data_IF_759090954000
#
_entry.id   IF_759090954000
#
_cell.length_a   1.000
_cell.length_b   1.000
_cell.length_c   1.000
_cell.angle_alpha   90.00
_cell.angle_beta   90.00
_cell.angle_gamma   90.00
#
_symmetry.space_group_name_H-M   'P 1'
#
loop_
_entity.id
_entity.type
_entity.pdbx_description
1 polymer ?
#
# COMPACT_ATOMS: atom_id res chain seq x y z
N UNK A 1 -37.85 -46.70 -22.99
CA UNK A 1 -37.82 -47.39 -24.16
C UNK A 1 -36.31 -47.57 -23.98
N UNK A 2 -35.15 -48.59 -24.07
CA UNK A 2 -35.85 -49.91 -23.74
C UNK A 2 -34.25 -50.39 -23.19
N UNK A 3 -34.41 -51.36 -22.06
CA UNK A 3 -33.88 -52.55 -21.47
C UNK A 3 -33.23 -53.17 -22.66
N UNK A 4 -31.77 -53.72 -22.24
CA UNK A 4 -31.29 -55.26 -22.02
C UNK A 4 -30.19 -55.33 -21.73
N UNK A 5 -30.25 -56.20 -20.43
CA UNK A 5 -29.58 -57.09 -19.69
C UNK A 5 -29.71 -58.22 -20.34
N UNK A 6 -28.46 -59.26 -20.20
CA UNK A 6 -28.77 -60.87 -19.93
C UNK A 6 -27.52 -61.52 -20.58
N UNK A 7 -26.77 -62.24 -19.72
CA UNK A 7 -26.24 -63.30 -19.43
C UNK A 7 -25.26 -63.90 -20.33
N UNK A 8 -24.01 -64.30 -19.25
CA UNK A 8 -23.38 -65.30 -19.16
C UNK A 8 -23.36 -66.41 -20.14
N UNK A 9 -22.16 -67.44 -20.24
CA UNK A 9 -21.47 -68.88 -19.90
C UNK A 9 -20.16 -68.79 -20.29
N UNK A 10 -19.46 -69.93 -19.26
CA UNK A 10 -18.33 -69.83 -19.45
C UNK A 10 -17.63 -71.11 -20.92
N UNK A 11 -16.13 -71.24 -20.51
CA UNK A 11 -16.15 -72.36 -21.26
C UNK A 11 -14.28 -72.54 -20.67
N UNK A 12 -14.33 -73.35 -19.71
CA UNK A 12 -13.37 -74.50 -19.68
C UNK A 12 -11.94 -73.89 -20.25
N UNK A 13 -11.24 -73.95 -18.44
CA UNK A 13 -9.77 -75.00 -19.40
C UNK A 13 -8.66 -74.57 -20.62
N UNK A 14 -7.67 -74.29 -19.76
CA UNK A 14 -6.13 -75.04 -19.98
C UNK A 14 -4.67 -73.81 -19.87
N UNK A 15 -3.82 -74.58 -18.99
CA UNK A 15 -2.61 -74.14 -19.41
C UNK A 15 -1.76 -73.58 -18.42
N UNK A 16 -1.19 -74.82 -17.07
CA UNK A 16 0.02 -74.02 -16.39
C UNK A 16 0.09 -72.91 -16.23
N UNK A 17 0.08 -72.36 -15.13
CA UNK A 17 1.02 -71.29 -14.20
C UNK A 17 2.16 -71.33 -13.99
N UNK A 18 3.20 -71.25 -14.61
CA UNK A 18 4.86 -71.48 -14.61
C UNK A 18 5.42 -70.35 -13.73
N UNK A 19 5.41 -70.47 -12.57
CA UNK A 19 6.27 -68.91 -11.93
C UNK A 19 7.67 -68.67 -12.36
N UNK A 20 7.31 -67.63 -13.13
CA UNK A 20 9.07 -66.91 -13.42
C UNK A 20 8.94 -65.81 -12.60
N UNK A 21 10.22 -66.24 -11.55
CA UNK A 21 11.07 -65.11 -11.07
C UNK A 21 11.56 -64.10 -11.53
N UNK A 22 10.64 -63.12 -11.48
CA UNK A 22 12.07 -61.68 -12.40
C UNK A 22 13.08 -61.47 -11.46
N UNK A 23 14.17 -61.47 -12.49
CA UNK A 23 15.30 -61.02 -11.65
C UNK A 23 15.39 -59.43 -11.33
N UNK A 24 15.97 -59.12 -10.22
CA UNK A 24 16.55 -57.91 -9.38
C UNK A 24 17.26 -56.92 -10.03
N UNK A 25 16.84 -55.90 -10.93
CA UNK A 25 17.58 -55.03 -11.49
C UNK A 25 18.12 -54.06 -10.66
N UNK A 26 19.27 -54.24 -10.05
CA UNK A 26 19.94 -53.41 -8.68
C UNK A 26 20.92 -53.01 -9.28
N UNK A 27 22.01 -52.64 -10.14
CA UNK A 27 23.51 -53.07 -10.51
C UNK A 27 23.96 -52.09 -11.21
N UNK A 28 23.48 -50.87 -11.44
CA UNK A 28 24.25 -49.81 -12.61
C UNK A 28 24.28 -48.51 -12.36
N UNK A 29 23.34 -47.92 -11.13
CA UNK A 29 23.23 -46.14 -11.02
C UNK A 29 24.22 -46.40 -9.53
N UNK A 30 25.05 -47.13 -9.10
CA UNK A 30 25.61 -46.90 -8.14
C UNK A 30 26.91 -47.26 -8.67
N UNK A 31 27.49 -47.52 -9.71
CA UNK A 31 28.42 -47.45 -10.26
C UNK A 31 28.79 -45.66 -11.00
N UNK A 32 27.55 -45.61 -11.67
CA UNK A 32 27.71 -44.07 -12.63
C UNK A 32 28.13 -42.88 -11.35
N UNK A 33 27.51 -43.02 -9.47
CA UNK A 33 27.62 -42.48 -9.00
C UNK A 33 29.23 -42.39 -8.64
N UNK A 34 29.70 -43.34 -8.18
CA UNK A 34 30.98 -43.81 -7.54
C UNK A 34 32.20 -43.10 -9.21
N UNK A 35 32.01 -43.62 -10.10
CA UNK A 35 32.90 -43.11 -11.41
C UNK A 35 32.97 -41.32 -11.18
N UNK A 36 31.49 -40.51 -11.11
CA UNK A 36 31.46 -39.27 -10.67
C UNK A 36 32.61 -38.90 -9.75
N UNK A 37 32.44 -39.79 -8.62
CA UNK A 37 32.99 -39.21 -7.26
C UNK A 37 34.63 -39.79 -7.28
N UNK A 38 35.09 -40.47 -8.24
CA UNK A 38 36.53 -40.57 -8.19
C UNK A 38 36.88 -40.13 -9.18
N UNK A 39 36.38 -39.40 -10.05
CA UNK A 39 37.07 -38.41 -11.14
C UNK A 39 37.25 -37.10 -10.00
N UNK A 40 35.82 -36.75 -9.61
CA UNK A 40 36.00 -35.16 -8.84
C UNK A 40 37.03 -34.97 -7.60
N UNK A 41 37.80 -36.25 -7.10
CA UNK A 41 38.31 -36.15 -6.26
C UNK A 41 39.69 -36.14 -6.94
N UNK A 42 40.29 -36.28 -7.91
CA UNK A 42 41.62 -36.03 -9.33
C UNK A 42 42.24 -34.44 -8.81
N UNK A 43 43.04 -34.82 -8.50
CA UNK A 43 44.20 -33.56 -8.22
C UNK A 43 44.06 -32.56 -9.35
N UNK A 44 43.97 -33.04 -10.66
CA UNK A 44 43.82 -32.15 -11.74
C UNK A 44 42.18 -31.33 -11.79
N UNK A 45 41.27 -31.68 -10.95
CA UNK A 45 39.85 -31.20 -11.00
C UNK A 45 40.09 -30.51 -9.49
N UNK A 46 40.91 -31.07 -8.61
CA UNK A 46 41.23 -29.54 -7.41
C UNK A 46 42.25 -28.33 -8.53
N UNK A 47 43.05 -28.53 -9.57
CA UNK A 47 43.79 -27.39 -9.89
C UNK A 47 42.72 -26.85 -10.80
N UNK A 48 41.88 -27.67 -11.27
CA UNK A 48 41.01 -26.80 -12.57
C UNK A 48 39.89 -26.21 -11.63
N UNK A 49 39.56 -26.51 -10.43
CA UNK A 49 38.56 -25.71 -9.30
C UNK A 49 39.10 -24.45 -8.94
N UNK A 50 40.56 -24.43 -8.43
CA UNK A 50 41.57 -23.52 -8.34
C UNK A 50 41.93 -22.81 -8.90
N UNK A 51 41.54 -22.72 -10.48
CA UNK A 51 41.96 -21.26 -11.11
C UNK A 51 40.60 -21.22 -11.55
N UNK A 52 39.48 -22.03 -11.63
CA UNK A 52 38.47 -21.27 -11.78
C UNK A 52 37.54 -20.70 -10.58
N UNK A 53 38.28 -20.68 -9.46
CA UNK A 53 37.87 -19.80 -8.24
C UNK A 53 38.74 -18.71 -8.55
N UNK A 54 40.17 -18.58 -9.14
CA UNK A 54 41.17 -17.61 -8.95
C UNK A 54 40.59 -16.65 -10.23
N UNK A 55 40.03 -17.31 -11.16
CA UNK A 55 39.50 -16.83 -12.60
C UNK A 55 38.22 -15.53 -11.72
N UNK A 56 37.39 -16.60 -11.26
CA UNK A 56 36.18 -15.33 -10.30
C UNK A 56 36.74 -14.86 -9.55
N UNK A 57 38.02 -14.84 -8.63
CA UNK A 57 38.38 -13.97 -7.65
C UNK A 57 39.03 -12.41 -8.77
N UNK A 58 39.37 -13.04 -9.49
CA UNK A 58 40.14 -11.53 -10.78
C UNK A 58 38.84 -11.00 -11.25
N UNK A 59 37.98 -11.75 -11.75
CA UNK A 59 37.01 -11.30 -12.79
C UNK A 59 35.84 -10.43 -11.66
N UNK A 60 35.54 -10.78 -11.00
CA UNK A 60 35.04 -9.86 -9.84
C UNK A 60 33.24 -10.24 -9.92
N UNK A 61 33.09 -11.75 -10.11
CA UNK A 61 31.51 -12.34 -9.39
C UNK A 61 30.88 -11.21 -7.92
N UNK A 62 31.72 -10.69 -7.17
CA UNK A 62 32.00 -10.18 -6.30
C UNK A 62 30.29 -9.22 -6.77
N UNK A 63 30.94 -8.25 -7.72
CA UNK A 63 29.89 -7.30 -7.69
C UNK A 63 28.60 -7.36 -8.41
N UNK A 64 28.24 -9.08 -8.74
CA UNK A 64 27.25 -9.73 -9.24
C UNK A 64 26.19 -10.06 -7.89
N UNK A 65 26.87 -10.49 -6.47
CA UNK A 65 25.95 -10.70 -5.32
C UNK A 65 26.23 -9.59 -4.68
N UNK A 66 27.17 -8.52 -4.29
CA UNK A 66 27.18 -7.41 -3.74
C UNK A 66 26.68 -6.18 -5.17
N UNK A 67 25.41 -6.78 -5.77
CA UNK A 67 24.49 -5.75 -6.81
C UNK A 67 24.90 -3.98 -6.47
N UNK A 68 25.59 -3.49 -7.47
CA UNK A 68 25.74 -1.97 -7.08
C UNK A 68 23.89 -2.05 -6.42
N UNK A 69 23.87 -1.52 -5.26
CA UNK A 69 22.57 -1.19 -4.52
C UNK A 69 22.40 0.46 -5.33
N UNK A 70 23.15 1.40 -5.64
CA UNK A 70 23.34 2.36 -6.07
C UNK A 70 22.84 2.59 -7.61
N UNK A 71 22.85 1.97 -8.26
CA UNK A 71 22.58 1.76 -9.50
C UNK A 71 23.11 2.95 -10.51
N UNK A 72 22.43 3.39 -11.56
CA UNK A 72 22.71 4.29 -12.62
C UNK A 72 22.34 5.53 -11.78
N UNK A 73 23.22 6.48 -11.22
CA UNK A 73 22.55 7.56 -11.27
C UNK A 73 21.21 8.20 -12.05
N UNK A 74 20.35 8.80 -11.66
CA UNK A 74 18.76 8.95 -12.60
C UNK A 74 18.71 9.98 -12.46
N UNK A 75 19.37 11.08 -11.24
CA UNK A 75 19.27 12.42 -10.49
C UNK A 75 20.19 12.91 -9.94
N UNK A 76 21.08 13.81 -10.68
CA UNK A 76 22.44 14.31 -9.44
C UNK A 76 21.55 16.11 -8.87
N UNK A 77 21.83 15.66 -7.79
CA UNK A 77 21.55 17.12 -7.06
C UNK A 77 22.80 17.70 -5.90
N UNK A 78 23.34 18.68 -6.31
CA UNK A 78 24.60 18.96 -5.81
C UNK A 78 25.56 17.78 -5.49
N UNK A 79 25.77 17.14 -4.14
CA UNK A 79 26.80 16.20 -4.28
C UNK A 79 25.78 14.69 -3.45
N UNK A 80 24.77 15.06 -4.39
CA UNK A 80 23.43 13.88 -3.37
C UNK A 80 22.98 13.23 -4.81
N UNK A 81 23.64 11.91 -5.20
CA UNK A 81 22.97 11.38 -6.76
C UNK A 81 22.00 10.24 -5.76
N UNK A 82 20.40 10.26 -6.67
CA UNK A 82 19.09 9.48 -6.55
C UNK A 82 19.29 8.69 -8.02
N UNK A 83 19.16 7.55 -7.53
CA UNK A 83 19.14 6.41 -8.69
C UNK A 83 17.52 5.57 -8.67
N UNK A 84 17.42 4.56 -9.28
CA UNK A 84 15.90 4.21 -9.50
C UNK A 84 15.19 3.48 -8.79
N UNK A 85 16.31 2.97 -7.71
CA UNK A 85 15.76 2.38 -6.33
C UNK A 85 15.22 3.50 -5.48
N UNK A 86 16.01 4.55 -5.32
CA UNK A 86 15.55 5.41 -4.55
C UNK A 86 14.28 6.41 -4.95
N UNK A 87 14.00 6.27 -6.45
CA UNK A 87 13.02 6.82 -6.71
C UNK A 87 11.79 6.40 -6.67
N UNK A 88 11.88 4.76 -6.63
CA UNK A 88 11.39 3.61 -6.31
C UNK A 88 10.65 3.39 -5.30
N UNK A 89 11.28 4.06 -4.28
CA UNK A 89 11.20 4.09 -2.72
C UNK A 89 10.52 5.28 -2.36
N UNK A 90 10.95 6.44 -2.76
CA UNK A 90 9.78 7.08 -2.53
C UNK A 90 8.61 7.24 -3.52
N UNK A 91 8.41 6.52 -4.71
CA UNK A 91 7.36 6.14 -4.88
C UNK A 91 5.82 5.34 -4.20
N UNK A 92 6.77 3.97 -3.79
CA UNK A 92 6.01 3.20 -3.05
C UNK A 92 5.47 3.95 -1.67
N UNK A 93 6.21 4.98 -1.62
CA UNK A 93 6.08 5.44 0.23
C UNK A 93 4.62 6.31 -0.25
N UNK A 94 4.86 7.09 -1.57
CA UNK A 94 3.85 8.16 -1.98
C UNK A 94 2.42 7.29 -1.89
N UNK A 95 2.59 6.20 -2.68
CA UNK A 95 1.19 5.21 -2.92
C UNK A 95 0.81 4.69 -1.95
N UNK A 96 1.65 4.50 -0.36
CA UNK A 96 1.10 4.36 0.40
C UNK A 96 0.17 5.05 1.69
N UNK A 97 0.93 6.05 0.97
CA UNK A 97 0.10 7.24 1.99
C UNK A 97 -1.15 7.88 1.14
N UNK A 98 -1.33 7.62 0.09
CA UNK A 98 -2.61 7.78 -0.63
C UNK A 98 -3.87 6.57 -0.31
N UNK A 99 -3.09 6.06 -0.25
CA UNK A 99 -4.15 4.70 0.24
C UNK A 99 -5.06 4.09 -1.01
N UNK A 100 -4.69 4.46 -1.95
CA UNK A 100 -5.33 4.25 -3.09
C UNK A 100 -5.73 2.49 -3.51
N UNK A 101 -6.33 1.99 -4.03
CA UNK A 101 -6.92 0.97 -4.35
C UNK A 101 -6.41 0.50 -5.73
N UNK A 102 -5.80 -0.91 -6.08
CA UNK A 102 -5.61 -1.42 -7.18
C UNK A 102 -5.64 -0.82 -8.02
N UNK A 103 -6.79 -0.93 -8.43
CA UNK A 103 -8.19 0.01 -9.50
C UNK A 103 -7.33 1.28 -9.80
N UNK A 104 -7.16 2.12 -8.98
CA UNK A 104 -7.01 3.59 -9.50
C UNK A 104 -5.71 3.56 -9.78
N UNK A 105 -4.52 2.90 -9.88
CA UNK A 105 -3.15 3.29 -9.37
C UNK A 105 -2.69 3.30 -10.85
N UNK A 106 -3.03 2.96 -11.90
CA UNK A 106 -2.85 3.50 -13.77
C UNK A 106 -3.02 4.77 -13.59
N UNK A 107 -4.69 5.24 -13.52
CA UNK A 107 -5.10 6.62 -13.77
C UNK A 107 -4.16 7.73 -13.03
N UNK A 108 -3.72 7.62 -11.94
CA UNK A 108 -2.94 8.27 -10.79
C UNK A 108 -1.45 8.13 -11.03
N UNK A 109 -0.97 7.23 -11.81
CA UNK A 109 0.89 6.65 -11.70
C UNK A 109 1.43 8.22 -12.59
N UNK A 110 1.11 8.70 -13.28
CA UNK A 110 1.87 10.01 -13.89
C UNK A 110 1.78 11.30 -13.06
N UNK A 111 0.70 11.50 -11.94
CA UNK A 111 0.45 12.28 -11.07
C UNK A 111 1.37 12.30 -9.53
N UNK A 112 1.38 10.79 -9.51
CA UNK A 112 2.55 10.54 -7.97
C UNK A 112 3.70 11.02 -9.15
N UNK A 113 4.09 10.06 -10.26
CA UNK A 113 5.73 10.07 -10.23
C UNK A 113 5.72 11.70 -10.59
N UNK A 114 5.36 12.93 -11.01
CA UNK A 114 5.67 14.02 -10.87
C UNK A 114 5.58 14.57 -9.28
N UNK A 115 4.79 14.15 -9.12
CA UNK A 115 4.94 14.09 -7.83
C UNK A 115 6.13 14.16 -6.97
N UNK A 116 6.62 13.50 -6.99
CA UNK A 116 7.59 11.99 -6.26
C UNK A 116 9.08 12.88 -6.98
N UNK A 117 8.91 12.80 -8.32
CA UNK A 117 9.92 13.89 -8.50
C UNK A 117 10.44 15.42 -8.58
N UNK A 118 9.26 15.98 -8.18
CA UNK A 118 9.33 17.43 -7.64
C UNK A 118 9.77 17.76 -5.94
N UNK A 119 9.52 16.06 -5.05
CA UNK A 119 9.88 16.04 -4.12
C UNK A 119 11.43 15.96 -3.81
N UNK A 120 11.56 14.99 -4.51
CA UNK A 120 13.03 14.69 -4.66
C UNK A 120 14.30 15.82 -5.06
N UNK A 121 13.57 16.52 -6.21
CA UNK A 121 14.36 17.77 -6.62
C UNK A 121 14.28 18.72 -5.46
N UNK A 122 13.40 19.13 -5.01
CA UNK A 122 12.86 19.96 -4.03
C UNK A 122 13.68 20.04 -2.65
N UNK A 123 13.15 18.71 -1.87
CA UNK A 123 14.52 18.15 -1.15
C UNK A 123 15.88 18.09 -1.15
N UNK A 124 16.19 17.58 -2.37
CA UNK A 124 17.94 17.22 -2.93
C UNK A 124 18.65 19.24 -2.97
N UNK A 125 17.45 19.85 -3.52
CA UNK A 125 18.35 21.05 -3.49
C UNK A 125 18.31 21.64 -1.94
N UNK A 126 17.26 21.51 -1.28
CA UNK A 126 16.94 22.13 0.43
C UNK A 126 18.47 21.62 0.78
N UNK A 127 18.42 20.33 0.58
CA UNK A 127 19.74 19.23 1.21
C UNK A 127 21.12 19.99 1.13
N UNK A 128 21.04 19.96 -0.22
CA UNK A 128 22.29 20.72 -1.02
C UNK A 128 22.71 21.72 0.03
N UNK A 129 21.89 22.81 -0.43
CA UNK A 129 21.70 24.05 0.38
C UNK A 129 22.20 24.12 1.86
N UNK A 130 21.55 23.70 2.91
CA UNK A 130 21.29 23.59 4.37
C UNK A 130 23.28 22.84 4.58
N UNK A 131 23.81 22.24 3.46
CA UNK A 131 24.98 21.49 3.74
C UNK A 131 25.98 22.56 3.35
N UNK A 132 25.48 23.34 2.13
CA UNK A 132 26.46 24.82 1.84
C UNK A 132 26.84 25.71 2.77
N UNK A 133 25.62 25.72 3.71
CA UNK A 133 25.74 26.39 4.56
C UNK A 133 26.10 25.77 6.24
N UNK A 134 26.39 25.05 5.64
CA UNK A 134 27.15 23.94 7.19
C UNK A 134 26.45 24.01 8.24
N UNK A 135 24.67 23.67 7.68
CA UNK A 135 23.85 24.03 8.80
C UNK A 135 23.75 22.30 9.27
N UNK A 136 24.03 22.16 10.86
CA UNK A 136 24.23 20.79 11.62
C UNK A 136 22.82 20.76 12.91
N UNK A 137 22.33 19.55 12.54
CA UNK A 137 21.17 19.41 13.25
C UNK A 137 21.91 18.46 14.49
N UNK A 138 22.16 18.62 15.76
CA UNK A 138 22.65 17.45 16.77
C UNK A 138 21.96 16.81 17.25
N UNK A 139 22.48 15.76 17.61
CA UNK A 139 22.30 14.41 18.62
C UNK A 139 20.73 15.04 19.09
N UNK A 140 21.11 15.71 20.41
CA UNK A 140 20.81 16.26 21.64
C UNK A 140 19.35 16.60 21.05
N UNK A 141 19.14 17.70 19.82
CA UNK A 141 17.94 17.81 19.89
C UNK A 141 17.13 17.10 19.09
N UNK A 142 17.91 16.18 18.52
CA UNK A 142 16.94 15.16 17.60
C UNK A 142 16.15 14.41 18.85
N UNK A 143 16.79 13.77 19.70
CA UNK A 143 16.32 12.95 20.51
C UNK A 143 15.00 13.84 21.48
N UNK A 144 15.65 15.35 21.63
CA UNK A 144 14.24 16.19 21.96
C UNK A 144 13.41 16.26 21.49
N UNK A 145 13.50 16.01 20.03
CA UNK A 145 12.35 16.27 19.37
C UNK A 145 11.35 15.12 19.09
N UNK A 146 12.44 14.25 18.89
CA UNK A 146 11.47 12.55 18.84
C UNK A 146 10.84 12.45 20.38
N UNK A 147 11.53 12.73 21.47
CA UNK A 147 10.78 12.41 22.79
C UNK A 147 9.69 13.51 22.97
N UNK A 148 9.50 14.36 22.40
CA UNK A 148 8.56 15.40 22.52
C UNK A 148 7.60 14.64 21.76
N UNK A 149 7.54 14.07 20.82
CA UNK A 149 6.31 13.50 20.10
C UNK A 149 5.03 13.16 20.75
N UNK A 150 3.83 13.28 20.68
CA UNK A 150 2.92 12.16 21.26
C UNK A 150 2.58 11.27 20.60
N UNK A 151 3.18 10.88 19.39
CA UNK A 151 2.87 9.56 18.94
C UNK A 151 3.24 8.41 19.76
N UNK A 152 4.92 8.57 20.09
CA UNK A 152 5.82 7.67 20.85
C UNK A 152 5.44 7.96 22.41
N UNK A 153 4.49 8.44 22.89
CA UNK A 153 4.39 8.59 24.14
C UNK A 153 3.36 7.44 24.53
N UNK A 154 3.32 7.21 26.08
CA UNK A 154 2.78 5.54 26.61
C UNK A 154 1.64 6.62 27.16
N UNK A 155 0.71 5.30 27.85
CA UNK A 155 -0.67 6.06 28.80
C UNK A 155 -0.58 7.01 29.70
N UNK A 156 0.80 7.06 30.76
CA UNK A 156 1.40 8.27 31.93
C UNK A 156 1.84 9.06 30.95
N UNK A 157 1.85 9.49 29.52
CA UNK A 157 2.05 10.72 29.16
C UNK A 157 4.32 10.73 28.37
N UNK A 158 5.10 9.60 28.90
CA UNK A 158 6.12 9.57 29.00
C UNK A 158 6.36 9.23 27.87
N UNK A 159 7.95 9.40 27.11
CA UNK A 159 8.03 8.47 25.91
C UNK A 159 8.28 6.76 26.28
N UNK A 160 8.25 6.36 25.12
CA UNK A 160 7.87 4.74 25.33
C UNK A 160 9.28 4.39 23.84
N UNK A 161 10.17 3.47 24.01
CA UNK A 161 10.86 3.09 23.18
C UNK A 161 10.59 1.97 22.88
N UNK A 162 9.48 1.00 22.93
CA UNK A 162 8.85 0.00 22.16
C UNK A 162 8.12 0.59 21.24
N UNK A 163 7.34 1.72 21.22
CA UNK A 163 6.45 2.37 20.34
C UNK A 163 7.01 2.48 19.38
N UNK A 164 8.58 3.71 19.52
CA UNK A 164 9.05 3.74 18.51
C UNK A 164 9.63 2.64 17.80
N UNK A 165 9.88 1.41 18.44
CA UNK A 165 10.81 0.42 17.74
C UNK A 165 9.51 -0.15 16.78
N UNK A 166 8.62 -0.58 17.46
CA UNK A 166 6.96 -0.57 16.72
C UNK A 166 6.26 -0.54 15.44
N UNK A 167 6.27 0.73 15.85
CA UNK A 167 6.21 1.93 14.73
C UNK A 167 7.27 1.67 13.94
N UNK A 168 8.63 1.46 13.18
CA UNK A 168 9.79 1.51 12.67
C UNK A 168 9.55 0.20 11.81
N UNK A 169 9.35 -0.77 13.37
CA UNK A 169 8.96 -2.05 12.93
C UNK A 169 7.89 -2.50 11.31
N UNK A 170 6.61 -2.08 11.76
CA UNK A 170 5.32 -1.33 10.96
C UNK A 170 6.02 -0.96 9.77
N UNK A 171 6.75 0.37 9.89
CA UNK A 171 7.39 1.08 8.54
C UNK A 171 8.29 0.36 7.36
N UNK A 172 8.83 -0.88 8.26
CA UNK A 172 10.21 -1.10 7.35
C UNK A 172 11.13 -0.28 7.21
N UNK A 173 11.24 0.48 8.22
CA UNK A 173 12.83 1.14 9.29
C UNK A 173 13.41 0.48 9.92
N UNK A 174 14.82 1.11 9.73
CA UNK A 174 15.73 0.59 10.81
C UNK A 174 15.69 2.09 11.44
N UNK A 175 16.07 1.96 12.48
CA UNK A 175 16.44 2.92 13.63
C UNK A 175 17.85 4.09 12.79
N UNK A 176 18.44 3.26 12.71
CA UNK A 176 19.55 4.50 12.10
C UNK A 176 19.03 4.98 10.23
N UNK A 177 18.10 4.48 9.87
CA UNK A 177 17.67 5.43 8.54
C UNK A 177 16.33 6.34 8.86
N UNK A 178 15.70 6.16 9.94
CA UNK A 178 14.93 7.30 10.69
C UNK A 178 15.51 8.20 10.96
N UNK A 179 16.66 8.03 11.98
CA UNK A 179 17.12 9.09 12.67
C UNK A 179 18.25 10.21 11.75
N UNK A 180 18.56 9.49 10.42
CA UNK A 180 19.44 10.00 9.71
C UNK A 180 18.07 11.22 8.73
N UNK A 181 17.53 10.22 8.31
CA UNK A 181 16.06 10.82 7.39
C UNK A 181 15.69 12.42 7.73
N UNK A 182 15.07 11.61 9.52
CA UNK A 182 14.62 12.84 10.59
C UNK A 182 15.52 14.21 10.85
N UNK A 183 16.95 13.27 10.99
CA UNK A 183 18.17 14.41 10.66
C UNK A 183 17.83 15.91 9.31
N UNK A 184 18.25 15.04 8.32
CA UNK A 184 17.80 15.47 7.05
C UNK A 184 16.83 16.96 6.56
N UNK A 185 15.33 16.14 7.23
CA UNK A 185 14.29 16.52 7.13
C UNK A 185 14.08 17.96 8.20
N UNK A 186 14.71 17.87 9.56
CA UNK A 186 15.13 18.80 10.44
C UNK A 186 15.72 19.82 10.18
N UNK A 187 16.99 19.54 9.37
CA UNK A 187 17.88 20.67 8.82
C UNK A 187 17.35 21.64 7.65
N UNK A 188 16.23 21.11 6.59
CA UNK A 188 15.44 21.51 5.82
C UNK A 188 14.63 22.54 6.90
N UNK A 189 13.75 21.87 7.23
CA UNK A 189 12.92 22.64 7.86
C UNK A 189 13.41 24.24 8.83
N UNK A 190 14.36 23.90 9.07
CA UNK A 190 15.47 24.91 9.94
C UNK A 190 15.86 26.56 8.73
N UNK A 191 15.93 25.82 7.55
CA UNK A 191 16.17 26.78 6.47
C UNK A 191 15.01 27.40 6.03
N UNK A 192 13.83 26.63 6.16
CA UNK A 192 12.79 26.77 5.40
C UNK A 192 12.22 28.03 6.76
N UNK A 193 12.37 27.67 8.13
CA UNK A 193 11.46 28.29 9.12
C UNK A 193 12.51 29.38 9.47
N UNK A 194 13.80 30.11 8.85
CA UNK A 194 14.48 31.19 9.01
C UNK A 194 14.14 31.93 7.88
N UNK A 195 13.79 31.33 6.46
CA UNK A 195 12.98 31.85 5.05
C UNK A 195 12.01 32.61 5.19
N UNK A 196 10.94 31.73 5.83
CA UNK A 196 9.72 31.99 6.05
C UNK A 196 8.69 32.84 7.28
N UNK A 197 10.34 32.67 8.27
CA UNK A 197 10.00 33.68 9.59
C UNK A 197 9.88 34.88 9.75
N UNK A 198 10.80 35.27 8.25
CA UNK A 198 11.19 36.55 8.04
C UNK A 198 10.20 37.55 7.22
N UNK A 199 9.26 36.70 6.45
CA UNK A 199 8.14 37.34 5.66
C UNK A 199 7.51 37.63 6.51
N UNK A 200 6.87 39.29 6.56
CA UNK A 200 5.43 39.25 6.77
C UNK A 200 4.86 39.78 5.46
N UNK A 201 3.32 38.86 6.10
CA UNK A 201 2.41 38.72 5.23
C UNK A 201 1.67 40.23 4.66
N UNK A 202 1.39 40.27 2.85
CA UNK A 202 1.01 41.89 3.09
C UNK A 202 -0.19 41.96 3.79
N UNK A 203 -0.08 43.28 4.26
CA UNK A 203 -1.37 44.03 5.14
C UNK A 203 -2.72 43.77 4.64
N UNK A 204 -2.83 43.93 3.05
CA UNK A 204 -3.90 43.77 2.21
C UNK A 204 -4.54 41.99 2.55
N UNK A 205 -4.05 41.39 2.63
CA UNK A 205 -4.62 40.20 2.76
C UNK A 205 -4.59 39.94 4.12
N UNK A 206 -4.17 40.03 5.40
CA UNK A 206 -4.10 39.82 6.59
C UNK A 206 -5.42 40.88 7.08
N UNK A 207 -5.61 42.34 6.62
CA UNK A 207 -6.65 42.94 6.65
C UNK A 207 -8.22 41.93 6.50
N UNK A 208 -8.17 41.48 5.15
CA UNK A 208 -8.88 41.13 4.37
C UNK A 208 -9.76 39.70 5.18
N UNK A 209 -8.79 39.62 5.29
CA UNK A 209 -9.35 38.28 6.56
C UNK A 209 -9.56 38.16 8.11
N UNK A 210 -9.00 39.13 8.78
CA UNK A 210 -9.18 39.60 9.59
C UNK A 210 -10.53 40.28 9.73
N UNK A 211 -11.19 41.15 8.85
CA UNK A 211 -12.48 41.58 8.61
C UNK A 211 -13.20 40.78 8.40
N UNK A 212 -13.02 39.64 7.87
CA UNK A 212 -13.92 38.03 7.28
C UNK A 212 -14.46 37.96 8.34
N UNK A 213 -13.41 37.09 9.37
CA UNK A 213 -13.18 36.22 10.67
C UNK A 213 -14.10 37.24 11.37
N UNK A 214 -14.17 38.38 11.90
CA UNK A 214 -15.07 39.16 12.60
C UNK A 214 -16.23 40.09 12.37
N UNK A 215 -16.38 39.71 10.78
CA UNK A 215 -17.47 40.44 10.75
C UNK A 215 -18.32 39.90 11.62
N UNK A 216 -19.31 40.73 12.22
CA UNK A 216 -20.19 40.53 12.74
C UNK A 216 -21.84 41.33 11.67
N UNK A 217 -22.75 40.22 11.91
CA UNK A 217 -24.19 40.54 10.87
C UNK A 217 -24.79 40.81 11.81
N UNK A 218 -26.13 41.90 11.88
CA UNK A 218 -27.06 41.98 12.84
C UNK A 218 -28.38 42.22 11.51
N UNK A 219 -28.95 41.43 11.92
CA UNK A 219 -30.19 40.78 11.35
C UNK A 219 -31.28 41.67 12.00
N UNK A 220 -32.08 42.37 11.48
CA UNK A 220 -33.11 42.50 11.80
C UNK A 220 -34.42 42.26 11.04
N UNK A 221 -34.93 41.21 12.09
CA UNK A 221 -36.67 40.32 11.69
C UNK A 221 -37.50 40.67 11.75
N UNK A 222 -38.19 41.10 10.89
CA UNK A 222 -39.79 41.62 10.97
C UNK A 222 -40.60 40.53 10.21
N UNK A 223 -41.22 40.09 11.39
CA UNK A 223 -42.41 38.91 10.93
C UNK A 223 -43.62 39.59 11.31
N UNK A 224 -44.32 39.04 9.92
CA UNK A 224 -45.42 40.05 9.60
C UNK A 224 -46.64 38.00 9.59
N UNK A 225 -47.02 38.14 10.42
CA UNK A 225 -48.44 37.22 10.93
C UNK A 225 -49.86 37.63 10.40
N UNK A 226 -50.24 36.79 10.01
CA UNK A 226 -51.73 36.94 9.30
C UNK A 226 -52.61 37.26 9.79
N UNK A 227 -52.66 37.82 11.39
CA UNK A 227 -53.77 38.33 12.13
C UNK A 227 -53.18 39.70 12.87
N UNK A 228 -51.60 40.22 12.09
CA UNK A 228 -51.53 41.54 11.46
C UNK A 228 -51.90 42.49 10.19
N UNK A 229 -52.45 41.38 9.86
CA UNK A 229 -53.28 42.31 8.21
C UNK A 229 -54.65 42.34 9.14
N UNK A 230 -54.85 43.73 9.45
CA UNK A 230 -56.30 44.15 9.70
C UNK A 230 -57.14 44.12 8.09
N UNK A 231 -58.42 43.12 7.53
CA UNK A 231 -59.14 43.35 6.95
C UNK A 231 -58.80 43.64 5.75
N UNK A 232 -57.59 43.55 4.61
CA UNK A 232 -57.66 44.12 3.51
C UNK A 232 -58.93 44.16 2.50
N UNK A 233 -59.48 45.30 2.00
CA UNK A 233 -60.50 45.02 0.94
C UNK A 233 -60.53 44.51 -0.31
N UNK A 234 -61.58 43.66 -0.56
CA UNK A 234 -61.60 42.64 -1.77
C UNK A 234 -60.78 43.70 -2.87
N UNK A 235 -60.22 42.88 -3.69
CA UNK A 235 -59.64 43.83 -5.00
C UNK A 235 -60.60 43.61 -5.73
N UNK A 236 -60.10 44.96 -6.39
CA UNK A 236 -61.21 45.27 -7.60
C UNK A 236 -60.98 44.69 -8.96
N UNK A 237 -62.02 44.03 -9.55
CA UNK A 237 -62.08 43.20 -10.73
C UNK A 237 -60.67 43.33 -11.64
N UNK A 238 -61.12 45.09 -11.94
CA UNK A 238 -59.69 45.21 -12.92
C UNK A 238 -58.75 45.84 -12.46
N UNK A 239 -58.44 45.85 -11.15
CA UNK A 239 -56.98 45.30 -10.86
C UNK A 239 -56.35 44.11 -10.94
N UNK A 240 -57.58 42.98 -10.83
CA UNK A 240 -56.54 41.59 -10.90
C UNK A 240 -56.67 41.53 -12.19
N UNK A 241 -57.60 42.13 -13.45
CA UNK A 241 -57.36 41.49 -14.58
C UNK A 241 -56.41 41.91 -15.30
N UNK A 242 -55.25 43.33 -14.63
CA UNK A 242 -54.13 44.07 -15.17
C UNK A 242 -53.16 43.03 -14.56
N UNK A 243 -53.22 42.85 -13.29
CA UNK A 243 -52.45 41.80 -12.61
C UNK A 243 -52.22 40.67 -13.08
N UNK A 244 -53.22 39.69 -13.74
CA UNK A 244 -53.33 38.72 -14.65
C UNK A 244 -52.84 38.71 -15.96
N UNK A 245 -52.88 39.98 -16.87
CA UNK A 245 -52.29 39.81 -17.65
C UNK A 245 -50.88 40.21 -17.89
N UNK A 246 -50.32 41.46 -16.65
CA UNK A 246 -49.01 41.48 -16.69
C UNK A 246 -48.12 40.45 -16.36
N UNK A 247 -49.03 39.50 -15.22
CA UNK A 247 -47.90 38.17 -15.18
C UNK A 247 -48.72 36.86 -15.66
N UNK A 248 -49.22 36.67 -16.65
CA UNK A 248 -49.53 35.50 -17.68
C UNK A 248 -48.38 34.20 -17.22
N UNK A 249 -47.57 34.99 -17.66
CA UNK A 249 -46.25 33.58 -17.59
C UNK A 249 -46.52 32.59 -16.20
N UNK A 250 -46.75 33.70 -15.01
CA UNK A 250 -46.62 32.44 -13.60
C UNK A 250 -48.16 31.68 -13.82
N UNK A 251 -48.88 32.20 -14.20
CA UNK A 251 -50.32 30.97 -14.01
C UNK A 251 -50.09 30.30 -15.44
N UNK A 252 -49.18 30.29 -16.44
CA UNK A 252 -48.98 29.21 -17.81
C UNK A 252 -48.93 27.64 -16.43
N UNK A 253 -48.85 26.74 -17.25
CA UNK A 253 -49.29 25.03 -16.40
C UNK A 253 -47.27 25.29 -16.53
N UNK A 254 -46.46 24.27 -15.82
CA UNK A 254 -45.42 24.19 -15.17
C UNK A 254 -45.26 23.58 -16.77
N UNK A 255 -44.03 23.91 -17.77
CA UNK A 255 -43.32 22.98 -18.19
C UNK A 255 -42.83 21.48 -18.29
N UNK A 256 -44.00 20.92 -18.57
CA UNK A 256 -43.74 19.07 -18.51
C UNK A 256 -42.30 18.72 -19.40
N UNK A 257 -40.59 18.28 -18.37
CA UNK A 257 -40.38 18.03 -19.41
C UNK A 257 -40.15 16.48 -19.38
N UNK A 258 -40.22 15.70 -20.10
CA UNK A 258 -39.57 14.06 -19.88
C UNK A 258 -38.47 13.84 -19.69
N UNK A 259 -37.59 13.03 -18.51
CA UNK A 259 -36.39 12.79 -18.63
C UNK A 259 -36.63 11.42 -18.11
N UNK A 260 -35.46 10.73 -19.22
CA UNK A 260 -35.19 9.39 -18.75
C UNK A 260 -33.95 9.24 -18.05
N UNK A 261 -34.01 8.17 -16.45
CA UNK A 261 -33.30 7.85 -15.98
C UNK A 261 -32.95 6.83 -15.47
N UNK A 262 -32.39 6.62 -15.09
CA UNK A 262 -31.37 4.72 -14.97
C UNK A 262 -31.08 4.77 -13.52
N UNK A 263 -31.82 3.97 -12.89
CA UNK A 263 -32.01 3.85 -10.78
C UNK A 263 -30.98 2.40 -11.22
N UNK A 264 -29.57 3.11 -10.60
CA UNK A 264 -28.69 1.96 -10.57
C UNK A 264 -28.68 1.43 -8.89
N UNK A 265 -29.39 0.58 -8.10
CA UNK A 265 -29.20 0.15 -7.02
C UNK A 265 -28.46 -1.20 -6.87
N UNK A 266 -27.12 -1.19 -6.42
CA UNK A 266 -26.33 -1.99 -6.18
C UNK A 266 -26.72 -3.67 -5.49
N UNK A 267 -28.30 -3.58 -4.82
CA UNK A 267 -29.11 -4.50 -4.46
C UNK A 267 -29.98 -5.16 -5.38
N UNK A 268 -30.30 -4.80 -6.60
CA UNK A 268 -31.08 -4.56 -7.75
C UNK A 268 -30.03 -5.63 -8.82
N UNK A 269 -28.97 -4.75 -9.07
CA UNK A 269 -27.89 -5.43 -9.77
C UNK A 269 -27.46 -6.50 -9.15
N UNK A 270 -27.17 -6.48 -8.05
CA UNK A 270 -26.54 -8.16 -7.58
C UNK A 270 -27.81 -9.27 -7.74
N UNK A 271 -28.84 -9.02 -7.46
CA UNK A 271 -29.87 -10.11 -7.86
C UNK A 271 -29.75 -11.04 -9.38
N UNK A 272 -29.17 -10.35 -10.62
CA UNK A 272 -28.98 -10.50 -11.60
C UNK A 272 -27.26 -11.12 -12.10
N UNK A 273 -26.90 -10.80 -11.37
CA UNK A 273 -25.51 -11.34 -11.00
C UNK A 273 -25.38 -13.07 -10.50
N UNK A 274 -25.73 -13.76 -11.67
CA UNK A 274 -25.65 -15.40 -11.82
C UNK A 274 -24.16 -15.88 -10.96
N UNK A 275 -23.85 -16.21 -10.23
CA UNK A 275 -22.28 -16.15 -9.90
C UNK A 275 -22.29 -17.96 -9.81
N UNK A 276 -21.35 -18.56 -10.91
CA UNK A 276 -21.29 -19.87 -11.00
C UNK A 276 -20.92 -20.92 -10.09
N UNK A 277 -21.25 -22.24 -9.61
CA UNK A 277 -20.26 -22.95 -8.40
C UNK A 277 -19.37 -23.15 -9.22
N UNK A 278 -18.60 -23.42 -10.58
CA UNK A 278 -17.10 -23.49 -10.63
C UNK A 278 -16.11 -22.23 -9.98
N UNK A 279 -16.50 -20.85 -10.66
CA UNK A 279 -16.39 -19.53 -10.14
C UNK A 279 -16.13 -19.46 -8.43
N UNK A 280 -17.08 -20.36 -7.60
CA UNK A 280 -16.87 -19.80 -6.10
C UNK A 280 -15.90 -21.10 -5.93
N UNK A 281 -15.56 -21.83 -6.71
CA UNK A 281 -14.94 -23.19 -6.13
C UNK A 281 -13.47 -23.04 -6.71
N UNK A 282 -13.06 -22.23 -7.26
CA UNK A 282 -12.08 -22.10 -8.05
C UNK A 282 -11.58 -20.58 -7.53
N UNK A 283 -12.54 -19.94 -6.74
CA UNK A 283 -11.31 -18.63 -5.41
C UNK A 283 -11.30 -19.14 -4.36
N UNK A 284 -12.69 -20.11 -4.06
CA UNK A 284 -11.86 -21.06 -2.82
C UNK A 284 -11.00 -21.47 -2.58
N UNK A 285 -10.59 -22.16 -3.35
CA UNK A 285 -9.20 -22.87 -4.16
C UNK A 285 -7.83 -22.04 -3.66
N UNK A 286 -8.20 -21.11 -4.45
CA UNK A 286 -7.01 -20.05 -4.40
C UNK A 286 -6.64 -19.71 -3.24
N UNK A 287 -7.78 -19.57 -2.60
CA UNK A 287 -7.61 -18.23 -1.15
C UNK A 287 -7.46 -19.66 0.03
N UNK A 288 -7.18 -20.83 -0.11
CA UNK A 288 -7.50 -22.01 0.63
C UNK A 288 -6.61 -21.96 1.97
N UNK A 289 -5.24 -21.35 1.93
CA UNK A 289 -4.44 -20.74 2.64
C UNK A 289 -5.01 -19.57 3.44
N UNK A 290 -5.95 -18.75 3.54
CA UNK A 290 -6.18 -17.64 4.15
C UNK A 290 -7.64 -18.16 4.64
N UNK A 291 -8.25 -19.20 4.24
CA UNK A 291 -10.07 -19.74 4.84
C UNK A 291 -9.38 -20.82 5.78
N UNK A 292 -8.30 -21.37 5.53
CA UNK A 292 -7.82 -22.80 7.08
C UNK A 292 -7.00 -22.02 7.78
N UNK A 293 -7.50 -22.57 9.27
CA UNK A 293 -6.77 -22.50 10.17
C UNK A 293 -5.98 -23.79 10.36
N UNK A 294 -4.37 -23.48 10.19
CA UNK A 294 -3.83 -24.51 10.05
C UNK A 294 -3.73 -25.33 11.75
N UNK A 295 -3.59 -26.85 11.79
CA UNK A 295 -3.33 -26.93 13.19
C UNK A 295 -1.92 -26.78 13.84
N UNK A 296 -2.68 -26.42 15.20
CA UNK A 296 -2.07 -25.96 16.13
C UNK A 296 -1.56 -27.67 16.78
N UNK A 297 -0.77 -27.87 17.16
CA UNK A 297 0.33 -28.38 17.63
C UNK A 297 0.55 -28.27 19.35
N UNK A 298 0.16 -28.40 20.42
CA UNK A 298 0.36 -28.13 21.88
C UNK A 298 1.52 -29.02 22.12
N UNK A 299 2.83 -28.48 22.31
CA UNK A 299 3.90 -29.30 23.36
C UNK A 299 3.45 -29.27 24.47
N UNK A 300 3.44 -30.00 25.35
CA UNK A 300 3.97 -29.80 26.67
C UNK A 300 4.97 -30.63 27.32
N UNK A 301 6.43 -29.91 27.68
CA UNK A 301 7.28 -30.54 27.46
C UNK A 301 7.40 -30.86 29.08
N UNK A 302 7.12 -31.25 30.13
CA UNK A 302 7.62 -31.32 31.60
C UNK A 302 9.50 -32.16 31.68
N UNK A 303 10.15 -30.94 32.30
CA UNK A 303 11.52 -31.13 32.47
C UNK A 303 11.61 -31.78 33.49
N UNK A 304 12.78 -32.72 33.55
CA UNK A 304 12.76 -33.94 34.90
C UNK A 304 14.40 -33.60 35.56
N UNK A 305 14.78 -33.53 36.54
CA UNK A 305 16.57 -33.25 36.74
C UNK A 305 17.26 -34.09 36.63
N UNK A 306 16.59 -36.01 37.00
CA UNK A 306 17.28 -36.99 36.64
C UNK A 306 15.49 -37.89 35.83
N UNK A 307 17.02 -39.14 35.65
CA UNK A 307 16.07 -40.55 34.94
C UNK A 307 14.79 -40.86 35.86
N UNK A 308 15.59 -40.95 37.05
CA UNK A 308 14.21 -41.92 38.35
C UNK A 308 13.37 -41.09 38.51
N UNK A 309 13.44 -39.74 37.99
CA UNK A 309 11.96 -38.62 38.08
C UNK A 309 11.49 -38.91 36.95
N UNK A 310 11.74 -39.28 36.02
CA UNK A 310 10.60 -39.55 34.63
C UNK A 310 9.98 -40.68 34.55
N UNK A 311 10.10 -41.64 34.84
CA UNK A 311 9.85 -43.07 35.21
C UNK A 311 8.08 -43.11 35.78
#
# INVERSE_FOLDING_TARGET
MQFHDVRTYDVAKSTVFKLLVFPSFTGTVFDMLQFIRSKVTSIFIKVLFGILILSFAIWGIGDIFMGNRDGEAVVSIGNKDYNANDFLSEYEKAKRAMRLPPEYEELVRPQIVESVTQSIVRNGLLSAETLDLNLVFGDAQLKKWVGQSETFRNDNGKFDPELLRQALFNSGLTEDEFFSSLREEMRNNQLISAVVGSILPPAILTEKIFKYRNEKRIINIVEFTNESILSLPAPKVSELRKLYEDTKSKYMSPVYRSVTYVNVDPKEVAKDIMISEEIIKEEYSSRLDEMTTPASRTLKQIIFSTKNSAE
#
